data_IF_460527632015
#
_entry.id   IF_460527632015
#
_cell.length_a   1.000
_cell.length_b   1.000
_cell.length_c   1.000
_cell.angle_alpha   90.00
_cell.angle_beta   90.00
_cell.angle_gamma   90.00
#
_symmetry.space_group_name_H-M   'P 1'
#
loop_
_entity.id
_entity.type
_entity.pdbx_description
1 polymer ?
#
# COMPACT_ATOMS: atom_id res chain seq x y z
N UNK A 1 -13.14 39.89 -17.04
CA UNK A 1 -12.32 40.10 -16.28
C UNK A 1 -11.20 39.33 -16.88
N UNK A 2 -10.09 40.32 -16.60
CA UNK A 2 -8.98 39.80 -18.08
C UNK A 2 -8.52 38.69 -17.39
N UNK A 3 -8.13 37.02 -18.22
CA UNK A 3 -7.56 36.22 -17.72
C UNK A 3 -6.29 36.26 -17.43
N UNK A 4 -5.12 36.07 -16.37
CA UNK A 4 -3.92 36.68 -16.17
C UNK A 4 -3.60 35.54 -17.04
N UNK A 5 -2.29 35.20 -17.58
CA UNK A 5 -1.37 33.89 -18.22
C UNK A 5 -0.87 33.19 -17.01
N UNK A 6 -2.12 32.27 -16.57
CA UNK A 6 -1.03 31.40 -16.25
C UNK A 6 0.17 30.60 -16.42
N UNK A 7 1.16 30.55 -15.61
CA UNK A 7 1.88 29.97 -15.99
C UNK A 7 2.22 28.36 -16.18
N UNK A 8 2.63 27.46 -17.01
CA UNK A 8 2.23 26.46 -17.56
C UNK A 8 2.16 25.22 -16.41
N UNK A 9 2.44 25.42 -15.43
CA UNK A 9 2.14 24.47 -14.09
C UNK A 9 0.61 24.56 -13.49
N UNK A 10 0.46 25.86 -13.46
CA UNK A 10 -1.15 26.73 -13.05
C UNK A 10 -2.00 26.12 -13.99
N UNK A 11 -1.59 26.19 -15.58
CA UNK A 11 -2.82 26.15 -16.41
C UNK A 11 -2.67 24.47 -15.81
N UNK A 12 -1.89 23.37 -15.71
CA UNK A 12 -2.15 22.28 -15.48
C UNK A 12 -3.36 21.49 -14.41
N UNK A 13 -2.47 22.07 -13.16
CA UNK A 13 -3.05 22.40 -12.34
C UNK A 13 -4.97 22.42 -11.86
N UNK A 14 -5.49 23.52 -12.33
CA UNK A 14 -6.73 24.61 -12.88
C UNK A 14 -7.36 23.17 -13.93
N UNK A 15 -6.72 22.86 -15.14
CA UNK A 15 -7.72 21.57 -15.56
C UNK A 15 -7.59 20.17 -14.66
N UNK A 16 -6.75 19.92 -13.83
CA UNK A 16 -6.90 18.64 -12.98
C UNK A 16 -7.11 18.48 -11.67
N UNK A 17 -7.75 19.93 -11.59
CA UNK A 17 -8.42 19.61 -9.70
C UNK A 17 -9.88 19.63 -10.10
N UNK A 18 -10.77 19.50 -9.18
CA UNK A 18 -11.74 19.02 -9.32
C UNK A 18 -12.73 20.41 -9.29
N UNK A 19 -13.17 20.10 -10.35
CA UNK A 19 -14.63 21.37 -10.34
C UNK A 19 -15.11 22.07 -9.31
N UNK A 20 -15.68 21.19 -8.37
CA UNK A 20 -16.57 21.50 -6.68
C UNK A 20 -15.39 21.35 -5.86
N UNK A 21 -13.97 21.49 -5.85
CA UNK A 21 -13.56 21.74 -4.94
C UNK A 21 -13.34 20.52 -4.27
N UNK A 22 -12.16 20.20 -2.76
CA UNK A 22 -12.55 19.07 -2.10
C UNK A 22 -12.45 19.72 -0.17
N UNK A 23 -13.23 19.00 0.32
CA UNK A 23 -13.74 19.32 2.18
C UNK A 23 -13.14 18.19 2.46
N UNK A 24 -11.86 18.50 3.70
CA UNK A 24 -10.81 17.49 3.30
C UNK A 24 -10.81 17.64 5.20
N UNK A 25 -11.58 18.20 5.77
CA UNK A 25 -11.99 18.49 7.16
C UNK A 25 -12.26 17.23 8.18
N UNK A 26 -12.47 16.12 7.19
CA UNK A 26 -13.05 15.06 8.16
C UNK A 26 -12.06 14.10 8.14
N UNK A 27 -11.70 13.35 8.78
CA UNK A 27 -10.49 12.21 8.79
C UNK A 27 -11.05 10.95 8.44
N UNK A 28 -12.08 10.95 8.50
CA UNK A 28 -12.73 8.90 7.64
C UNK A 28 -12.93 9.33 5.93
N UNK A 29 -13.33 10.47 5.77
CA UNK A 29 -13.81 10.97 3.81
C UNK A 29 -12.99 12.13 3.58
N UNK A 30 -13.48 12.41 2.04
CA UNK A 30 -13.29 13.32 1.64
C UNK A 30 -14.96 13.86 0.68
N UNK A 31 -15.15 15.04 0.99
CA UNK A 31 -16.29 15.25 0.67
C UNK A 31 -16.10 16.28 -1.16
N UNK A 32 -16.60 15.47 -2.10
CA UNK A 32 -16.19 16.30 -3.52
C UNK A 32 -17.52 16.96 -3.77
N UNK A 33 -18.28 17.65 -3.05
CA UNK A 33 -19.36 18.25 -3.13
C UNK A 33 -20.91 17.62 -3.64
N UNK A 34 -20.80 16.52 -4.98
CA UNK A 34 -21.58 15.88 -4.76
C UNK A 34 -21.72 14.22 -4.98
N UNK A 35 -20.54 14.08 -4.15
CA UNK A 35 -20.04 12.12 -3.34
C UNK A 35 -18.95 12.53 -2.51
N UNK A 36 -18.82 11.17 -1.56
CA UNK A 36 -17.59 11.13 -1.20
C UNK A 36 -16.81 9.87 -1.28
N UNK A 37 -15.62 10.29 -0.86
CA UNK A 37 -14.66 9.30 -1.40
C UNK A 37 -13.45 8.67 0.07
N UNK A 38 -13.78 7.82 0.12
CA UNK A 38 -12.55 7.35 1.17
C UNK A 38 -11.22 6.71 0.40
N UNK A 39 -10.21 6.40 1.04
CA UNK A 39 -9.39 5.54 0.97
C UNK A 39 -8.62 3.97 1.41
N UNK A 40 -8.77 3.01 1.07
CA UNK A 40 -8.19 1.92 1.98
C UNK A 40 -6.92 1.68 1.72
N UNK A 41 -6.15 1.92 2.34
CA UNK A 41 -4.62 1.55 2.68
C UNK A 41 -4.61 0.24 2.81
N UNK A 42 -4.13 -0.90 1.79
CA UNK A 42 -3.48 -2.12 2.29
C UNK A 42 -2.03 -1.95 2.42
N UNK A 43 -1.82 -2.32 3.95
CA UNK A 43 -0.45 -2.09 5.04
C UNK A 43 0.04 -3.39 5.28
N UNK A 44 -0.42 -4.43 5.04
CA UNK A 44 0.33 -5.65 5.10
C UNK A 44 -0.28 -6.88 3.82
N UNK A 45 0.17 -7.37 3.68
CA UNK A 45 0.16 -8.29 2.15
C UNK A 45 1.41 -9.56 3.19
N UNK A 46 0.50 -10.66 2.30
CA UNK A 46 0.51 -11.80 2.63
C UNK A 46 1.68 -12.53 2.22
N UNK A 47 2.30 -13.40 3.37
CA UNK A 47 3.82 -14.11 3.06
C UNK A 47 4.13 -14.92 1.90
N UNK A 48 2.75 -15.55 1.45
CA UNK A 48 2.94 -16.95 0.80
C UNK A 48 1.55 -15.72 -0.88
N UNK A 49 2.42 -15.93 -1.79
CA UNK A 49 2.01 -15.48 -3.14
C UNK A 49 1.59 -16.61 -3.87
N UNK A 50 -0.05 -16.65 -4.50
CA UNK A 50 -0.49 -17.16 -5.61
C UNK A 50 0.06 -16.35 -7.02
N UNK A 51 0.46 -17.16 -8.30
CA UNK A 51 0.12 -16.63 -9.49
C UNK A 51 -0.89 -15.42 -9.07
N UNK A 52 -1.25 -14.17 -10.00
CA UNK A 52 -1.62 -13.03 -10.14
C UNK A 52 -2.09 -12.68 -8.63
N UNK A 53 -1.27 -12.71 -7.55
CA UNK A 53 -2.06 -13.07 -6.19
C UNK A 53 -3.09 -11.14 -6.10
N UNK A 54 -2.62 -9.92 -6.88
CA UNK A 54 -2.82 -8.68 -6.92
C UNK A 54 -4.46 -9.22 -7.77
N UNK A 55 -5.13 -9.78 -8.36
CA UNK A 55 -6.15 -9.86 -9.66
C UNK A 55 -7.32 -9.76 -8.71
N UNK A 56 -7.15 -10.32 -7.28
CA UNK A 56 -8.26 -10.59 -6.36
C UNK A 56 -8.30 -8.96 -5.68
N UNK A 57 -7.58 -7.90 -5.50
CA UNK A 57 -7.82 -6.67 -5.33
C UNK A 57 -7.79 -5.91 -6.29
N UNK A 58 -7.52 -5.85 -7.60
CA UNK A 58 -7.41 -5.18 -8.56
C UNK A 58 -8.77 -5.24 -9.44
N UNK A 59 -9.54 -6.43 -9.17
CA UNK A 59 -10.99 -6.74 -9.83
C UNK A 59 -12.52 -6.28 -8.86
N UNK A 60 -11.86 -5.62 -8.09
CA UNK A 60 -12.79 -5.11 -6.79
C UNK A 60 -13.84 -3.93 -7.78
N UNK A 61 -15.16 -4.38 -8.12
CA UNK A 61 -15.80 -3.52 -8.43
C UNK A 61 -16.33 -2.17 -8.34
N UNK A 62 -16.09 -1.26 -9.24
CA UNK A 62 -16.72 0.07 -8.73
C UNK A 62 -15.81 0.91 -7.65
N UNK A 63 -14.41 0.38 -7.45
CA UNK A 63 -13.13 1.01 -6.69
C UNK A 63 -12.51 1.43 -8.03
N UNK A 64 -11.59 2.44 -7.55
CA UNK A 64 -10.28 2.46 -8.61
C UNK A 64 -9.00 1.86 -7.23
N UNK A 65 -8.27 1.20 -7.92
CA UNK A 65 -7.24 0.32 -7.16
C UNK A 65 -5.78 0.84 -7.86
N UNK A 66 -5.00 1.52 -7.16
CA UNK A 66 -3.60 1.98 -7.93
C UNK A 66 -2.23 0.80 -6.60
N UNK A 67 -1.66 0.54 -7.36
CA UNK A 67 -0.23 -0.24 -7.20
C UNK A 67 0.97 0.70 -7.97
N UNK A 68 1.83 0.83 -6.58
CA UNK A 68 2.71 2.09 -6.74
C UNK A 68 3.43 0.93 -6.25
N UNK A 69 4.92 0.94 -7.20
CA UNK A 69 6.09 0.09 -6.29
C UNK A 69 7.47 1.12 -6.70
N UNK A 70 8.11 1.14 -5.35
CA UNK A 70 9.06 2.21 -5.86
C UNK A 70 10.26 1.08 -5.44
N UNK A 71 11.79 2.08 -5.58
CA UNK A 71 12.79 1.94 -5.24
C UNK A 71 13.26 2.53 -4.24
N UNK A 72 13.32 1.71 -2.72
CA UNK A 72 13.95 2.22 -1.35
C UNK A 72 15.20 2.19 -1.61
N UNK A 73 15.48 3.48 -1.87
CA UNK A 73 17.04 3.59 -1.55
C UNK A 73 17.79 4.24 0.04
N UNK A 74 16.92 4.32 0.65
CA UNK A 74 16.97 4.48 2.43
C UNK A 74 17.15 3.40 3.08
N UNK A 75 17.07 2.44 2.76
CA UNK A 75 17.25 1.07 3.77
C UNK A 75 18.39 0.12 3.42
N UNK A 76 19.17 0.02 3.94
CA UNK A 76 20.11 -1.42 3.67
C UNK A 76 19.54 -2.25 4.05
N UNK A 77 18.86 -3.12 3.26
CA UNK A 77 18.36 -4.37 3.44
C UNK A 77 19.33 -5.26 3.17
N UNK A 78 20.54 -5.07 2.67
CA UNK A 78 21.82 -6.32 2.81
C UNK A 78 22.00 -6.52 4.17
N UNK A 79 22.37 -5.22 4.96
CA UNK A 79 22.98 -5.17 6.57
C UNK A 79 21.74 -5.80 7.58
N UNK A 80 20.33 -5.03 6.95
CA UNK A 80 19.14 -5.68 7.76
C UNK A 80 18.52 -7.24 7.87
N UNK A 81 18.91 -7.70 6.49
CA UNK A 81 19.05 -8.99 6.49
C UNK A 81 20.11 -10.03 7.25
N UNK A 82 21.35 -9.51 6.83
CA UNK A 82 22.47 -10.27 7.51
C UNK A 82 22.08 -10.31 9.39
N UNK A 83 21.64 -9.16 9.60
CA UNK A 83 21.20 -8.97 10.86
C UNK A 83 20.28 -10.20 11.71
N UNK A 84 18.97 -9.70 10.81
CA UNK A 84 17.99 -10.74 10.87
C UNK A 84 18.37 -12.71 10.52
N UNK A 85 19.00 -12.98 10.03
CA UNK A 85 19.58 -13.95 9.91
C UNK A 85 20.29 -14.48 10.91
N UNK A 86 21.10 -13.23 11.58
CA UNK A 86 22.00 -13.76 12.57
C UNK A 86 21.57 -14.11 13.97
N UNK A 87 20.47 -13.54 14.34
CA UNK A 87 19.27 -13.14 15.57
C UNK A 87 18.81 -14.68 15.35
N UNK A 88 18.46 -14.87 14.06
CA UNK A 88 17.49 -16.31 14.10
C UNK A 88 18.56 -17.78 13.70
N UNK A 89 19.45 -17.09 13.77
CA UNK A 89 20.55 -18.57 13.99
C UNK A 89 21.13 -18.47 15.21
N UNK A 90 20.84 -17.36 15.99
CA UNK A 90 21.13 -17.79 18.04
C UNK A 90 19.67 -18.29 18.23
N UNK A 91 18.95 -18.22 17.45
CA UNK A 91 17.34 -18.69 17.83
C UNK A 91 17.24 -19.83 17.60
N UNK A 92 17.65 -20.66 16.89
CA UNK A 92 18.14 -21.78 16.19
C UNK A 92 19.09 -22.82 17.31
N UNK A 93 19.82 -22.04 17.60
CA UNK A 93 20.47 -22.55 18.37
C UNK A 93 20.31 -23.16 19.96
N UNK A 94 19.30 -22.13 20.04
CA UNK A 94 18.08 -21.79 21.47
C UNK A 94 16.84 -23.11 21.63
N UNK A 95 16.91 -23.31 20.81
CA UNK A 95 15.87 -24.37 19.64
C UNK A 95 15.58 -25.39 20.84
N UNK A 96 14.29 -25.71 21.49
CA UNK A 96 14.15 -26.71 22.24
C UNK A 96 13.88 -28.24 22.10
N UNK A 97 13.33 -28.09 21.24
CA UNK A 97 12.52 -29.05 20.15
C UNK A 97 12.95 -29.29 18.47
N UNK A 98 12.78 -30.53 17.73
CA UNK A 98 13.02 -30.19 16.22
C UNK A 98 11.57 -29.29 15.94
N UNK A 99 10.61 -29.29 15.87
CA UNK A 99 9.72 -28.54 15.40
C UNK A 99 10.10 -26.98 15.84
N UNK A 100 10.44 -26.56 16.80
CA UNK A 100 10.56 -25.42 16.80
C UNK A 100 12.10 -25.06 15.75
N UNK A 101 12.88 -25.90 15.92
CA UNK A 101 14.37 -25.78 14.88
C UNK A 101 13.38 -25.95 13.15
N UNK A 102 12.52 -26.24 13.28
CA UNK A 102 12.15 -26.20 11.78
C UNK A 102 11.19 -25.17 11.45
N UNK A 103 10.85 -24.67 12.08
CA UNK A 103 9.71 -23.08 11.69
C UNK A 103 10.80 -22.04 11.77
N UNK A 104 12.03 -21.90 12.94
CA UNK A 104 13.13 -21.25 12.46
C UNK A 104 14.00 -21.11 11.42
N UNK A 105 13.87 -22.27 10.94
CA UNK A 105 14.70 -22.97 9.56
C UNK A 105 13.80 -22.30 8.47
N UNK A 106 12.54 -22.49 8.85
CA UNK A 106 11.66 -21.76 7.52
C UNK A 106 11.73 -20.13 7.12
N UNK A 107 11.83 -19.52 8.32
CA UNK A 107 12.67 -17.97 8.06
C UNK A 107 13.62 -17.71 7.89
N UNK A 108 14.87 -19.22 8.22
CA UNK A 108 16.11 -18.49 7.77
C UNK A 108 16.27 -18.66 6.43
N UNK A 109 15.37 -19.95 5.98
CA UNK A 109 15.90 -20.12 4.05
C UNK A 109 15.59 -18.77 3.09
N UNK A 110 13.87 -18.12 3.22
CA UNK A 110 14.33 -17.29 2.22
C UNK A 110 15.08 -15.97 2.50
N UNK A 111 15.23 -15.74 3.56
CA UNK A 111 16.41 -14.69 4.31
C UNK A 111 17.55 -14.92 3.24
N UNK A 112 18.22 -16.04 3.61
CA UNK A 112 19.77 -16.37 2.43
C UNK A 112 19.28 -16.31 1.17
N UNK A 113 18.31 -16.58 0.65
CA UNK A 113 18.21 -16.95 -0.57
C UNK A 113 17.97 -15.58 -1.51
N UNK A 114 17.26 -14.38 -0.63
CA UNK A 114 16.81 -13.26 -1.04
C UNK A 114 18.07 -12.33 -0.58
N UNK A 115 18.89 -12.76 0.17
CA UNK A 115 20.42 -11.95 0.55
C UNK A 115 21.49 -12.23 -0.92
N UNK A 116 21.40 -13.85 -1.09
CA UNK A 116 22.11 -14.18 -2.35
C UNK A 116 21.54 -13.67 -3.54
N UNK A 117 20.58 -13.49 -3.70
CA UNK A 117 20.34 -12.99 -5.02
C UNK A 117 20.16 -11.09 -5.30
N UNK A 118 20.39 -10.57 -3.58
CA UNK A 118 20.85 -9.29 -3.82
C UNK A 118 22.59 -8.77 -4.00
N UNK A 119 23.26 -9.55 -3.44
CA UNK A 119 24.52 -9.65 -3.93
C UNK A 119 25.36 -10.16 -5.28
N UNK A 120 24.75 -11.80 -5.71
CA UNK A 120 25.02 -12.01 -6.98
C UNK A 120 24.49 -11.29 -8.10
N UNK A 121 23.08 -11.20 -8.39
CA UNK A 121 22.33 -11.27 -9.16
C UNK A 121 21.54 -9.52 -9.66
N UNK A 122 22.23 -8.83 -8.32
CA UNK A 122 22.22 -7.78 -8.43
C UNK A 122 20.45 -6.87 -8.37
N UNK A 123 19.59 -7.72 -7.83
CA UNK A 123 18.22 -7.41 -7.68
C UNK A 123 18.02 -6.42 -6.60
N UNK A 124 16.81 -5.53 -6.33
CA UNK A 124 16.82 -4.84 -5.77
C UNK A 124 15.27 -4.60 -5.24
N UNK A 125 15.67 -4.74 -3.92
CA UNK A 125 14.26 -4.55 -3.29
C UNK A 125 13.36 -3.59 -3.53
N UNK A 126 11.91 -3.58 -3.65
CA UNK A 126 11.22 -2.77 -4.16
C UNK A 126 10.11 -2.30 -3.22
N UNK A 127 9.79 -1.48 -2.56
CA UNK A 127 8.35 -1.16 -1.85
C UNK A 127 7.44 -1.59 -2.87
N UNK A 128 6.10 -1.84 -2.59
CA UNK A 128 5.07 -1.39 -3.18
C UNK A 128 3.92 -0.99 -2.04
N UNK A 129 3.39 0.05 -3.08
CA UNK A 129 1.94 0.49 -1.98
C UNK A 129 0.52 -0.25 -2.93
N UNK A 130 -0.24 -0.40 -1.83
CA UNK A 130 -1.58 -0.61 -2.61
C UNK A 130 -2.51 -0.05 -2.11
N UNK A 131 -3.84 0.92 -2.92
CA UNK A 131 -4.41 1.83 -2.36
C UNK A 131 -5.81 1.76 -3.30
N UNK A 132 -7.13 1.29 -2.50
CA UNK A 132 -8.03 1.37 -2.85
C UNK A 132 -9.11 2.20 -2.84
N UNK A 133 -10.05 2.89 -3.79
CA UNK A 133 -10.12 4.14 -3.48
C UNK A 133 -11.28 3.82 -3.98
N UNK A 134 -12.67 4.43 -2.70
CA UNK A 134 -13.64 4.02 -2.71
C UNK A 134 -14.95 5.18 -2.82
N UNK A 135 -15.56 5.06 -3.59
CA UNK A 135 -16.95 6.52 -3.70
C UNK A 135 -18.25 6.11 -3.67
N UNK A 136 -19.11 6.93 -3.23
CA UNK A 136 -20.39 7.38 -3.43
C UNK A 136 -20.90 8.04 -2.81
N UNK A 137 -22.32 8.30 -3.18
CA UNK A 137 -23.40 9.55 -3.44
C UNK A 137 -23.42 9.99 -1.85
N UNK A 138 -23.93 9.24 -0.41
CA UNK A 138 -23.74 9.22 0.41
C UNK A 138 -23.23 8.89 1.56
N UNK A 139 -22.40 9.05 2.79
CA UNK A 139 -21.84 9.03 3.62
C UNK A 139 -22.27 7.40 4.23
N UNK A 140 -23.38 6.78 4.32
CA UNK A 140 -23.84 5.62 4.34
C UNK A 140 -23.26 4.78 3.42
N UNK A 141 -23.62 5.11 2.40
CA UNK A 141 -23.12 4.12 1.38
C UNK A 141 -21.81 4.26 1.32
N UNK A 142 -21.03 4.97 1.49
CA UNK A 142 -19.42 4.66 1.44
C UNK A 142 -19.19 3.89 2.37
N UNK A 143 -19.68 3.75 3.75
CA UNK A 143 -19.29 3.35 5.10
C UNK A 143 -19.68 1.95 4.50
N UNK A 144 -20.37 1.25 3.81
CA UNK A 144 -21.23 0.11 4.00
C UNK A 144 -20.18 -0.59 2.75
N UNK A 145 -19.86 0.51 1.59
CA UNK A 145 -18.86 -0.07 0.67
C UNK A 145 -17.71 -0.54 1.06
N UNK A 146 -17.23 0.49 2.00
CA UNK A 146 -15.62 0.07 2.47
C UNK A 146 -15.83 -0.97 3.28
N UNK A 147 -16.94 -1.30 4.40
CA UNK A 147 -16.80 -2.74 4.89
C UNK A 147 -16.83 -3.64 4.12
N UNK A 148 -17.42 -4.01 3.21
CA UNK A 148 -17.32 -4.42 2.19
C UNK A 148 -16.12 -5.31 1.81
N UNK A 149 -15.64 -4.29 0.92
CA UNK A 149 -14.40 -4.34 0.33
C UNK A 149 -13.53 -4.18 1.52
N UNK A 150 -13.35 -3.91 2.24
CA UNK A 150 -12.47 -4.69 3.68
C UNK A 150 -11.99 -5.75 4.13
N UNK A 151 -13.70 -6.24 3.45
CA UNK A 151 -14.43 -7.76 4.32
C UNK A 151 -13.68 -8.52 3.16
N UNK A 152 -13.28 -7.87 1.82
CA UNK A 152 -13.08 -8.94 0.61
C UNK A 152 -11.36 -9.00 0.74
N UNK A 153 -10.89 -8.06 1.19
CA UNK A 153 -9.63 -7.85 0.88
C UNK A 153 -9.01 -8.75 2.47
N UNK A 154 -9.62 -8.32 3.37
CA UNK A 154 -8.85 -9.78 4.33
C UNK A 154 -9.22 -10.79 4.39
N UNK A 155 -10.17 -11.29 3.47
CA UNK A 155 -10.47 -12.60 2.67
C UNK A 155 -9.05 -13.84 2.33
N UNK A 156 -8.65 -12.36 1.81
CA UNK A 156 -7.55 -12.66 0.60
C UNK A 156 -5.95 -12.87 1.52
N UNK A 157 -5.97 -12.82 2.75
CA UNK A 157 -5.30 -12.26 3.90
C UNK A 157 -4.51 -11.49 3.62
N UNK A 158 -4.71 -9.98 3.75
CA UNK A 158 -4.21 -8.78 3.19
C UNK A 158 -4.68 -7.98 4.69
N UNK A 159 -3.60 -7.13 4.97
CA UNK A 159 -4.57 -6.11 5.92
C UNK A 159 -4.69 -4.96 5.44
N UNK A 160 -5.76 -4.28 5.67
CA UNK A 160 -6.63 -2.57 5.06
C UNK A 160 -7.11 -1.94 6.09
N UNK A 161 -6.82 -0.71 5.93
CA UNK A 161 -7.98 -0.12 6.68
C UNK A 161 -7.78 1.63 6.13
N UNK A 162 -8.95 2.06 6.17
CA UNK A 162 -8.64 3.94 6.49
C UNK A 162 -7.77 3.85 7.10
N UNK A 163 -6.58 5.34 6.94
CA UNK A 163 -5.98 6.59 7.62
C UNK A 163 -6.71 7.58 8.04
N UNK A 164 -6.92 7.60 9.38
CA UNK A 164 -7.77 8.92 9.71
C UNK A 164 -6.53 9.82 9.55
N UNK A 165 -7.42 11.31 9.09
CA UNK A 165 -6.62 12.28 9.11
C UNK A 165 -5.64 12.42 7.72
N UNK A 166 -5.42 11.08 6.97
CA UNK A 166 -4.49 11.12 5.92
C UNK A 166 -5.48 11.63 4.33
N UNK A 167 -6.68 11.43 4.41
CA UNK A 167 -7.52 11.40 3.41
C UNK A 167 -7.14 12.31 2.38
N UNK A 168 -6.46 13.35 2.58
CA UNK A 168 -6.00 14.19 1.51
C UNK A 168 -5.00 13.89 0.88
N UNK A 169 -3.53 13.45 1.67
CA UNK A 169 -2.08 12.42 1.28
C UNK A 169 -2.90 11.11 0.38
N UNK A 170 -3.39 10.47 0.82
CA UNK A 170 -3.94 8.97 0.01
C UNK A 170 -4.64 9.73 -1.15
N UNK A 171 -5.81 10.81 -1.32
CA UNK A 171 -6.10 11.24 -2.66
C UNK A 171 -4.56 11.56 -3.57
N UNK A 172 -3.86 12.25 -3.36
CA UNK A 172 -2.95 13.28 -3.79
C UNK A 172 -2.28 11.88 -4.44
N UNK A 173 -1.82 11.01 -3.74
CA UNK A 173 -1.49 9.75 -4.06
C UNK A 173 -2.12 8.94 -5.30
N UNK A 174 -2.69 9.34 -5.86
CA UNK A 174 -3.28 8.80 -6.92
C UNK A 174 -3.07 9.56 -8.04
N UNK A 175 -1.87 10.39 -7.93
CA UNK A 175 -1.45 11.46 -9.27
C UNK A 175 -0.37 11.94 -9.07
N UNK A 176 0.53 11.79 -7.92
CA UNK A 176 1.29 11.85 -7.83
C UNK A 176 2.57 10.73 -7.23
N UNK A 177 4.00 10.35 -7.98
CA UNK A 177 4.65 9.53 -7.39
C UNK A 177 4.36 9.20 -6.33
N UNK A 178 4.39 7.57 -5.70
CA UNK A 178 4.94 7.07 -4.60
C UNK A 178 6.14 7.56 -3.89
N UNK A 179 6.76 8.40 -2.99
CA UNK A 179 7.80 9.13 -2.87
C UNK A 179 7.85 9.31 -1.34
#
# INVERSE_FOLDING_TARGET
MKLKKLDLDQHFVFKTQPAGGIDTRNELYLNMGDHYMTTIHIFDIPEEFSDFWLTGITEIPGVTTTVDTVNNTKADFVDNIAEAITELTVQLDHAKNIADSDEIQNEIDPLRSLSLALRKDGEVIRQTYIRVYCYAATRDQLERKVNEVVKQIRKMSFKASVFLGEGMEEYQAMFLPAG
#
